data_IF_167867832848
#
_entry.id   IF_167867832848
#
_cell.length_a   1.000
_cell.length_b   1.000
_cell.length_c   1.000
_cell.angle_alpha   90.00
_cell.angle_beta   90.00
_cell.angle_gamma   90.00
#
_symmetry.space_group_name_H-M   'P 1'
#
loop_
_entity.id
_entity.type
_entity.pdbx_description
1 polymer ?
#
# COMPACT_ATOMS: atom_id res chain seq x y z
N UNK A 1 14.28 29.16 18.21
CA UNK A 1 13.21 27.78 18.26
C UNK A 1 13.73 26.65 17.08
N UNK A 2 13.81 25.78 17.42
CA UNK A 2 14.39 24.50 16.77
C UNK A 2 13.35 23.78 15.96
N UNK A 3 12.54 24.41 14.35
CA UNK A 3 11.56 24.10 13.97
C UNK A 3 12.13 22.18 13.53
N UNK A 4 11.76 21.28 14.34
CA UNK A 4 11.88 19.95 13.95
C UNK A 4 11.41 19.80 13.23
N UNK A 5 12.35 18.71 11.62
CA UNK A 5 11.51 18.28 10.82
C UNK A 5 10.35 17.18 11.20
N UNK A 6 9.50 17.47 10.88
CA UNK A 6 8.46 16.55 10.82
C UNK A 6 8.52 16.31 8.79
N UNK A 7 9.05 14.91 8.56
CA UNK A 7 9.18 14.98 7.30
C UNK A 7 7.48 14.72 7.25
N UNK A 8 6.95 15.98 5.94
CA UNK A 8 5.65 15.64 5.70
C UNK A 8 5.34 14.31 5.24
N UNK A 9 4.58 13.43 5.53
CA UNK A 9 3.60 12.86 5.20
C UNK A 9 3.36 12.46 3.65
N UNK A 10 3.70 11.28 3.34
CA UNK A 10 3.65 11.26 1.86
C UNK A 10 2.28 11.47 1.10
N UNK A 11 1.81 12.06 0.73
CA UNK A 11 0.32 11.90 0.55
C UNK A 11 -0.08 10.51 0.29
N UNK A 12 -1.13 9.79 1.21
CA UNK A 12 -1.43 8.43 0.63
C UNK A 12 -1.57 8.03 -0.44
N UNK A 13 -1.94 8.81 -1.45
CA UNK A 13 -1.53 8.17 -2.95
C UNK A 13 -0.63 8.00 -3.52
N UNK A 14 0.26 8.66 -3.36
CA UNK A 14 1.39 8.39 -3.99
C UNK A 14 2.45 6.83 -3.24
N UNK A 15 2.13 6.58 -2.23
CA UNK A 15 2.43 5.64 -1.08
C UNK A 15 1.37 4.29 -1.83
N UNK A 16 0.08 4.57 -1.91
CA UNK A 16 -0.66 3.80 -2.80
C UNK A 16 -0.37 3.19 -4.04
N UNK A 17 0.15 4.72 -5.14
CA UNK A 17 0.45 4.25 -6.52
C UNK A 17 2.23 3.28 -6.14
N UNK A 18 2.69 3.83 -5.22
CA UNK A 18 4.10 3.21 -5.29
C UNK A 18 4.24 1.71 -4.72
N UNK A 19 3.14 1.10 -4.04
CA UNK A 19 2.80 -0.35 -3.59
C UNK A 19 1.94 -1.03 -4.64
N UNK A 20 1.26 -0.34 -5.10
CA UNK A 20 0.48 -1.44 -6.75
C UNK A 20 1.60 -1.51 -7.49
N UNK A 21 2.47 -0.46 -7.94
CA UNK A 21 3.60 -0.93 -8.94
C UNK A 21 4.72 -1.88 -8.23
N UNK A 22 5.06 -1.72 -7.04
CA UNK A 22 5.29 -2.80 -6.74
C UNK A 22 5.13 -4.32 -6.56
N UNK A 23 3.25 -4.44 -6.18
CA UNK A 23 3.03 -5.63 -6.78
C UNK A 23 2.43 -6.32 -7.32
N UNK A 24 2.07 -5.30 -8.96
CA UNK A 24 1.31 -5.80 -10.41
C UNK A 24 2.83 -7.19 -10.98
N UNK A 25 3.83 -6.59 -11.18
CA UNK A 25 4.93 -7.88 -11.28
C UNK A 25 5.24 -8.91 -10.66
N UNK A 26 4.57 -9.01 -9.09
CA UNK A 26 4.56 -10.38 -7.85
C UNK A 26 3.45 -11.04 -8.43
N UNK A 27 2.24 -10.24 -8.85
CA UNK A 27 1.08 -10.85 -9.28
C UNK A 27 1.23 -11.54 -10.51
N UNK A 28 1.86 -10.83 -11.58
CA UNK A 28 2.11 -11.74 -12.79
C UNK A 28 2.66 -12.70 -12.57
N UNK A 29 3.83 -12.92 -11.75
CA UNK A 29 4.30 -14.04 -11.37
C UNK A 29 3.74 -15.63 -11.41
N UNK A 30 3.03 -15.14 -10.02
CA UNK A 30 2.19 -15.76 -8.92
C UNK A 30 0.72 -16.30 -9.97
N UNK A 31 0.19 -15.61 -10.39
CA UNK A 31 -0.49 -15.54 -11.44
C UNK A 31 -0.83 -15.24 -12.76
N UNK A 32 0.16 -15.90 -13.54
CA UNK A 32 0.48 -15.94 -15.09
C UNK A 32 -0.64 -15.29 -16.19
N UNK A 33 -1.76 -16.37 -15.49
CA UNK A 33 -3.39 -16.30 -16.51
C UNK A 33 -4.17 -15.30 -16.18
N UNK A 34 -3.53 -14.14 -15.03
CA UNK A 34 -5.00 -13.14 -14.95
C UNK A 34 -4.66 -12.40 -16.16
N UNK A 35 -5.80 -11.53 -16.29
CA UNK A 35 -5.65 -10.91 -17.35
C UNK A 35 -5.06 -9.15 -16.82
N UNK A 36 -4.50 -8.54 -17.75
CA UNK A 36 -3.77 -6.69 -16.51
C UNK A 36 -5.01 -6.58 -15.57
N UNK A 37 -6.17 -6.50 -16.52
CA UNK A 37 -7.00 -5.37 -15.42
C UNK A 37 -6.86 -6.56 -13.90
N UNK A 38 -7.01 -7.89 -14.08
CA UNK A 38 -7.68 -8.89 -12.80
C UNK A 38 -5.99 -8.64 -11.64
N UNK A 39 -4.95 -8.56 -12.23
CA UNK A 39 -3.45 -7.90 -11.67
C UNK A 39 -3.42 -6.80 -11.08
N UNK A 40 -4.14 -5.86 -11.79
CA UNK A 40 -4.11 -4.27 -11.59
C UNK A 40 -5.35 -4.15 -10.09
N UNK A 41 -6.57 -4.79 -10.20
CA UNK A 41 -7.01 -4.89 -9.26
C UNK A 41 -6.94 -5.99 -7.97
N UNK A 42 -6.18 -6.82 -8.22
CA UNK A 42 -5.18 -7.89 -6.58
C UNK A 42 -4.59 -6.94 -5.98
N UNK A 43 -3.71 -5.92 -6.88
CA UNK A 43 -2.29 -5.25 -6.71
C UNK A 43 -3.07 -4.05 -5.84
N UNK A 44 -4.17 -3.52 -6.24
CA UNK A 44 -4.73 -2.41 -5.80
C UNK A 44 -5.37 -3.04 -4.62
N UNK A 45 -6.45 -3.92 -3.82
CA UNK A 45 -7.07 -4.67 -3.13
C UNK A 45 -5.53 -4.70 -2.04
N UNK A 46 -4.58 -5.51 -2.28
CA UNK A 46 -3.42 -5.63 -1.16
C UNK A 46 -3.16 -4.28 -0.73
N UNK A 47 -2.58 -3.45 -1.65
CA UNK A 47 -2.06 -1.98 -1.75
C UNK A 47 -3.20 -1.09 -0.45
N UNK A 48 -4.53 -1.13 -0.53
CA UNK A 48 -5.30 -1.01 0.24
C UNK A 48 -5.55 -1.37 1.98
N UNK A 49 -5.22 -3.06 1.88
CA UNK A 49 -5.21 -3.57 2.84
C UNK A 49 -3.94 -3.23 3.91
N UNK A 50 -2.31 -3.07 3.28
CA UNK A 50 -1.23 -2.87 3.54
C UNK A 50 -1.68 -1.37 4.18
N UNK A 51 -1.90 -0.37 3.86
CA UNK A 51 -2.49 1.01 4.31
C UNK A 51 -2.81 1.15 5.48
N UNK A 52 -4.27 0.49 5.00
CA UNK A 52 -4.95 0.16 6.56
C UNK A 52 -4.09 -0.76 7.85
N UNK A 53 -3.62 -1.84 7.86
CA UNK A 53 -2.86 -2.35 8.53
C UNK A 53 -1.43 -1.78 8.94
N UNK A 54 -1.43 -0.70 8.25
CA UNK A 54 0.03 0.47 8.66
C UNK A 54 -0.67 1.44 9.51
N UNK A 55 -2.10 1.79 9.20
CA UNK A 55 -2.55 2.50 10.08
C UNK A 55 -3.20 1.98 11.19
N UNK A 56 -3.46 0.95 11.02
CA UNK A 56 -3.89 0.23 12.21
C UNK A 56 -2.87 -0.16 13.46
N UNK A 57 -1.30 -0.77 13.02
CA UNK A 57 -0.32 -0.86 13.47
C UNK A 57 0.20 0.61 14.16
N UNK A 58 0.05 2.08 13.57
CA UNK A 58 0.39 3.16 14.01
C UNK A 58 -0.26 3.92 15.31
N UNK A 59 -1.67 3.38 15.49
CA UNK A 59 -2.46 3.27 16.60
C UNK A 59 -2.49 2.62 17.49
N UNK A 60 -1.13 1.40 17.51
CA UNK A 60 -1.32 0.35 18.18
C UNK A 60 -2.37 -0.15 18.70
N UNK A 61 -2.61 -1.33 18.50
CA UNK A 61 -3.50 -2.16 18.25
C UNK A 61 -4.04 -2.54 19.09
N UNK A 62 -5.50 -2.19 19.26
CA UNK A 62 -6.94 -2.74 20.16
C UNK A 62 -7.60 -2.20 19.18
N UNK A 63 -8.72 -3.24 19.25
CA UNK A 63 -10.38 -3.37 19.26
C UNK A 63 -10.66 -4.85 19.08
N UNK A 64 -11.41 -5.48 19.61
CA UNK A 64 -11.73 -6.78 19.86
C UNK A 64 -11.86 -7.64 19.06
#
# INVERSE_FOLDING_TARGET
MKDEHHPLQQPRAEQFDRIVRELMPKIRLLSPHLSELEVLRAAARMAEYRLDDEATLMWGGRFP
#
